data_IF_727654321611
#
_entry.id   IF_727654321611
#
_cell.length_a   1.000
_cell.length_b   1.000
_cell.length_c   1.000
_cell.angle_alpha   90.00
_cell.angle_beta   90.00
_cell.angle_gamma   90.00
#
_symmetry.space_group_name_H-M   'P 1'
#
loop_
_entity.id
_entity.type
_entity.pdbx_description
1 polymer ?
#
# COMPACT_ATOMS: atom_id res chain seq x y z
N UNK A 1 -24.59 -7.66 12.89
CA UNK A 1 -23.31 -8.37 12.69
C UNK A 1 -21.88 -8.12 13.22
N UNK A 2 -21.29 -8.38 14.25
CA UNK A 2 -20.26 -8.06 15.06
C UNK A 2 -18.78 -8.46 13.89
N UNK A 3 -17.97 -8.12 13.87
CA UNK A 3 -17.23 -8.40 12.74
C UNK A 3 -16.22 -9.80 13.71
N UNK A 4 -15.78 -10.84 13.22
CA UNK A 4 -15.31 -11.61 14.10
C UNK A 4 -14.19 -10.88 14.55
N UNK A 5 -13.65 -11.37 15.98
CA UNK A 5 -12.64 -10.51 16.63
C UNK A 5 -11.29 -10.82 15.79
N UNK A 6 -11.20 -11.80 15.30
CA UNK A 6 -10.04 -12.63 14.25
C UNK A 6 -9.53 -11.62 13.10
N UNK A 7 -10.91 -10.79 12.45
CA UNK A 7 -10.43 -9.62 11.16
C UNK A 7 -9.11 -8.64 11.73
N UNK A 8 -10.10 -7.90 12.66
CA UNK A 8 -9.48 -7.38 13.18
C UNK A 8 -7.91 -7.16 13.96
N UNK A 9 -7.53 -7.95 14.51
CA UNK A 9 -6.73 -8.87 14.97
C UNK A 9 -5.70 -8.77 13.77
N UNK A 10 -5.80 -9.34 13.07
CA UNK A 10 -4.98 -9.98 11.93
C UNK A 10 -4.59 -8.80 11.49
N UNK A 11 -5.43 -7.63 10.85
CA UNK A 11 -5.27 -6.74 10.41
C UNK A 11 -4.13 -5.43 11.34
N UNK A 12 -4.36 -5.28 12.46
CA UNK A 12 -3.58 -4.59 13.41
C UNK A 12 -2.22 -5.86 13.19
N UNK A 13 -2.23 -7.15 13.07
CA UNK A 13 -1.07 -7.93 12.84
C UNK A 13 -0.41 -7.22 11.79
N UNK A 14 -0.71 -7.52 10.90
CA UNK A 14 -0.36 -6.71 9.29
C UNK A 14 0.67 -5.13 9.17
N UNK A 15 -0.69 -4.43 10.12
CA UNK A 15 -0.26 -3.05 10.16
C UNK A 15 1.05 -2.92 10.95
N UNK A 16 1.17 -3.70 11.84
CA UNK A 16 2.30 -3.54 12.82
C UNK A 16 3.48 -4.01 12.16
N UNK A 17 3.36 -5.47 11.58
CA UNK A 17 4.31 -5.65 10.86
C UNK A 17 5.22 -4.72 9.43
N UNK A 18 4.05 -4.37 9.06
CA UNK A 18 4.50 -3.32 7.75
C UNK A 18 5.16 -2.01 8.18
N UNK A 19 4.23 -1.88 9.45
CA UNK A 19 5.05 -0.71 10.52
C UNK A 19 6.27 -1.19 10.78
N UNK A 20 6.71 -1.65 11.03
CA UNK A 20 7.92 -2.50 11.49
C UNK A 20 8.87 -2.87 10.48
N UNK A 21 8.75 -3.27 9.33
CA UNK A 21 8.94 -3.79 8.40
C UNK A 21 9.80 -2.39 7.46
N UNK A 22 8.94 -1.67 7.33
CA UNK A 22 8.97 -0.38 6.79
C UNK A 22 10.34 0.66 7.42
N UNK A 23 10.21 0.52 9.08
CA UNK A 23 11.09 1.44 9.57
C UNK A 23 12.63 0.61 9.24
N UNK A 24 12.58 -0.65 9.91
CA UNK A 24 13.89 -1.64 9.40
C UNK A 24 13.99 -1.25 7.75
N UNK A 25 13.33 -1.00 6.63
CA UNK A 25 13.82 -0.76 5.16
C UNK A 25 14.22 0.74 4.93
N UNK A 26 13.76 2.24 5.99
CA UNK A 26 14.27 3.05 6.09
C UNK A 26 15.74 3.10 6.68
N UNK A 27 15.86 2.62 7.87
CA UNK A 27 16.82 2.20 8.58
C UNK A 27 18.24 1.35 7.76
N UNK A 28 17.85 0.55 6.83
CA UNK A 28 18.89 -0.18 5.71
C UNK A 28 19.35 0.95 4.84
N UNK A 29 18.18 2.05 3.95
CA UNK A 29 18.38 2.21 3.15
C UNK A 29 19.13 3.90 3.43
N UNK A 30 18.99 4.64 4.62
CA UNK A 30 19.73 5.77 5.14
C UNK A 30 21.09 4.56 5.37
N UNK A 31 21.45 3.83 5.94
CA UNK A 31 22.96 3.20 5.67
C UNK A 31 23.28 2.86 4.79
N UNK A 32 22.66 2.20 3.56
CA UNK A 32 23.36 2.51 2.40
C UNK A 32 24.02 3.59 1.66
N UNK A 33 23.09 5.28 1.95
CA UNK A 33 23.16 6.19 1.15
C UNK A 33 24.04 6.64 2.03
N UNK A 34 24.97 6.35 3.23
CA UNK A 34 25.75 6.75 3.61
C UNK A 34 25.53 7.96 4.78
N UNK A 35 24.17 8.56 5.25
CA UNK A 35 23.68 9.48 5.70
C UNK A 35 24.18 9.78 7.03
N UNK A 36 24.88 11.00 7.30
CA UNK A 36 25.37 11.01 8.32
C UNK A 36 24.46 11.57 9.68
N UNK A 37 23.41 11.81 9.23
CA UNK A 37 22.09 12.43 10.29
C UNK A 37 21.92 11.24 10.81
N UNK A 38 22.15 10.15 10.87
CA UNK A 38 21.48 9.10 11.32
C UNK A 38 19.81 8.92 10.80
N UNK A 39 19.39 7.64 11.69
CA UNK A 39 17.76 7.15 11.57
C UNK A 39 17.38 8.39 12.44
N UNK A 40 16.53 9.20 11.58
CA UNK A 40 14.74 10.08 12.45
C UNK A 40 13.96 9.26 12.70
N UNK A 41 14.15 8.67 13.89
CA UNK A 41 13.45 7.54 14.50
C UNK A 41 11.70 8.34 14.28
N UNK A 42 11.79 8.78 14.67
CA UNK A 42 9.79 9.94 14.50
C UNK A 42 9.39 9.68 13.47
N UNK A 43 10.26 10.12 12.13
CA UNK A 43 10.03 10.27 10.82
C UNK A 43 10.11 8.64 10.56
N UNK A 44 10.87 7.61 11.05
CA UNK A 44 10.58 6.52 10.21
C UNK A 44 9.71 6.04 10.75
N UNK A 45 9.15 5.82 11.80
CA UNK A 45 7.53 5.44 12.47
C UNK A 45 6.37 6.32 11.79
N UNK A 46 6.50 7.43 11.51
CA UNK A 46 5.34 8.32 10.57
C UNK A 46 5.91 7.59 9.26
N UNK A 47 6.35 7.10 9.04
CA UNK A 47 6.59 6.59 7.31
C UNK A 47 6.16 4.78 7.76
N UNK A 48 6.76 4.92 8.56
CA UNK A 48 6.20 3.01 8.65
C UNK A 48 4.57 2.93 9.11
N UNK A 49 3.80 4.16 9.67
CA UNK A 49 2.79 4.21 10.13
C UNK A 49 1.76 3.99 8.91
N UNK A 50 2.64 5.46 7.99
CA UNK A 50 1.82 5.33 6.81
C UNK A 50 1.52 3.90 5.82
N UNK A 51 2.71 3.39 5.89
CA UNK A 51 2.87 2.23 5.05
C UNK A 51 1.85 0.78 5.22
N UNK A 52 1.78 0.73 7.19
CA UNK A 52 0.70 -0.34 7.67
C UNK A 52 -0.28 0.15 7.41
N UNK A 53 -0.79 1.60 7.05
CA UNK A 53 -2.08 1.94 6.83
C UNK A 53 -2.07 1.27 4.84
N UNK A 54 -1.39 1.91 4.43
CA UNK A 54 -1.27 1.67 2.94
C UNK A 54 -1.85 -0.29 2.87
N UNK A 55 -0.78 -0.96 3.88
CA UNK A 55 -1.23 -2.59 4.08
C UNK A 55 -2.86 -3.37 4.44
N UNK A 56 -3.28 -2.15 4.91
CA UNK A 56 -4.92 -2.92 5.85
C UNK A 56 -6.10 -1.89 5.09
N UNK A 57 -5.65 -1.00 4.26
CA UNK A 57 -6.60 -0.36 4.04
C UNK A 57 -7.72 -0.88 3.29
N UNK A 58 -7.18 -1.29 1.53
CA UNK A 58 -7.60 -2.42 1.02
C UNK A 58 -8.88 -3.48 1.99
N UNK A 59 -7.99 -4.36 2.40
CA UNK A 59 -8.43 -5.30 3.24
C UNK A 59 -9.97 -4.58 3.90
N UNK A 60 -9.83 -3.60 4.77
CA UNK A 60 -10.73 -2.94 6.01
C UNK A 60 -11.67 -1.98 4.82
N UNK A 61 -11.25 -1.87 3.75
CA UNK A 61 -12.50 -1.63 2.84
C UNK A 61 -13.52 -2.20 2.27
N UNK A 62 -13.10 -3.42 1.75
CA UNK A 62 -13.46 -4.54 1.48
C UNK A 62 -14.84 -5.14 2.37
N UNK A 63 -13.95 -5.37 3.41
CA UNK A 63 -14.96 -5.86 4.73
C UNK A 63 -15.65 -4.77 4.76
N UNK A 64 -15.70 -3.81 4.94
CA UNK A 64 -16.87 -3.02 5.19
C UNK A 64 -18.00 -2.65 4.48
N UNK A 65 -17.21 -2.14 2.74
CA UNK A 65 -18.37 -2.81 1.79
C UNK A 65 -18.90 -3.29 1.83
N UNK A 66 -18.77 -5.01 1.80
CA UNK A 66 -19.44 -6.45 1.83
C UNK A 66 -20.45 -6.48 3.15
N UNK A 67 -20.23 -5.73 4.39
CA UNK A 67 -21.15 -5.48 5.19
C UNK A 67 -22.26 -4.42 4.98
N UNK A 68 -22.38 -3.40 4.33
CA UNK A 68 -22.93 -2.21 4.37
C UNK A 68 -23.54 -2.13 2.72
N UNK A 69 -23.03 -3.00 1.83
CA UNK A 69 -23.75 -2.94 0.64
C UNK A 69 -23.85 -4.39 -0.17
N UNK A 70 -25.34 -4.90 -0.33
CA UNK A 70 -24.95 -6.42 -1.40
C UNK A 70 -24.55 -5.52 -2.46
N UNK A 71 -24.90 -4.88 -2.63
CA UNK A 71 -24.65 -4.53 -4.46
C UNK A 71 -22.75 -5.19 -4.41
N UNK A 72 -22.59 -4.37 -3.79
CA UNK A 72 -20.53 -4.73 -3.76
C UNK A 72 -20.70 -6.11 -3.12
N UNK A 73 -21.47 -6.33 -2.23
CA UNK A 73 -20.95 -8.13 -2.24
C UNK A 73 -21.19 -8.98 -2.81
N UNK A 74 -22.13 -8.82 -4.11
CA UNK A 74 -22.79 -9.72 -5.11
C UNK A 74 -21.61 -9.34 -6.46
N UNK A 75 -20.98 -8.00 -6.69
CA UNK A 75 -20.63 -7.81 -7.43
C UNK A 75 -18.79 -8.51 -7.54
N UNK A 76 -18.22 -8.47 -5.78
CA UNK A 76 -17.15 -8.87 -4.88
C UNK A 76 -16.80 -10.35 -5.31
N UNK A 77 -18.17 -11.19 -5.31
CA UNK A 77 -17.69 -12.56 -4.49
C UNK A 77 -18.67 -13.55 -5.50
N UNK A 78 -20.02 -13.00 -6.70
CA UNK A 78 -20.89 -14.00 -7.30
C UNK A 78 -20.09 -13.91 -8.72
N UNK A 79 -20.16 -14.75 -9.56
CA UNK A 79 -19.18 -14.99 -10.71
C UNK A 79 -20.62 -14.37 -11.96
N UNK A 80 -21.10 -13.99 -11.84
CA UNK A 80 -22.26 -12.93 -12.91
C UNK A 80 -21.79 -11.56 -12.07
N UNK A 81 -21.09 -11.30 -10.85
CA UNK A 81 -20.75 -9.97 -10.13
C UNK A 81 -19.57 -9.31 -11.55
N UNK A 82 -19.50 -8.22 -11.56
CA UNK A 82 -19.03 -7.06 -12.24
C UNK A 82 -17.50 -7.05 -11.42
N UNK A 83 -16.45 -7.96 -11.09
CA UNK A 83 -15.32 -7.46 -10.49
C UNK A 83 -14.58 -6.38 -10.68
N UNK A 84 -14.60 -5.78 -11.47
CA UNK A 84 -14.22 -5.07 -11.87
C UNK A 84 -14.62 -3.32 -11.16
N UNK A 85 -16.05 -3.57 -10.95
CA UNK A 85 -16.53 -2.57 -10.30
C UNK A 85 -16.79 -2.62 -9.17
N UNK A 86 -16.27 -4.03 -8.37
CA UNK A 86 -15.92 -3.63 -7.05
C UNK A 86 -14.40 -3.80 -6.68
N UNK A 87 -13.69 -4.18 -7.44
CA UNK A 87 -12.21 -3.44 -7.29
C UNK A 87 -11.59 -2.09 -7.10
N UNK A 88 -12.48 -0.84 -8.23
CA UNK A 88 -13.16 0.19 -8.16
C UNK A 88 -13.35 0.57 -6.97
N UNK A 89 -14.49 0.00 -6.34
CA UNK A 89 -15.38 0.49 -5.14
C UNK A 89 -14.58 0.48 -4.03
N UNK A 90 -13.74 -0.70 -3.56
CA UNK A 90 -12.80 -1.41 -3.11
C UNK A 90 -11.59 -0.12 -3.41
N UNK A 91 -10.79 -0.27 -4.18
CA UNK A 91 -9.90 0.83 -4.27
C UNK A 91 -10.15 2.17 -4.23
N UNK A 92 -11.29 2.78 -4.30
CA UNK A 92 -11.63 3.82 -3.96
C UNK A 92 -12.17 4.11 -2.32
N UNK A 93 -12.59 3.13 -1.67
CA UNK A 93 -12.45 2.78 -0.27
C UNK A 93 -11.00 3.02 0.45
N UNK A 94 -10.74 2.18 0.10
CA UNK A 94 -8.88 2.32 0.60
C UNK A 94 -8.79 3.37 0.70
N UNK A 95 -8.34 3.78 -0.52
CA UNK A 95 -7.66 5.44 -0.69
C UNK A 95 -8.57 6.48 0.19
N UNK A 96 -9.62 5.96 0.75
CA UNK A 96 -10.72 6.71 1.68
C UNK A 96 -9.69 6.81 3.08
N UNK A 97 -9.54 5.14 3.22
CA UNK A 97 -8.99 5.20 4.66
C UNK A 97 -7.52 5.72 4.85
N UNK A 98 -6.45 5.18 3.42
CA UNK A 98 -5.26 6.03 3.69
C UNK A 98 -5.15 7.27 3.30
N UNK A 99 -6.21 7.95 3.01
CA UNK A 99 -6.18 9.57 2.81
C UNK A 99 -7.09 10.23 4.25
N UNK A 100 -7.31 9.52 5.09
CA UNK A 100 -8.23 9.89 6.53
C UNK A 100 -6.88 9.70 7.53
N UNK A 101 -6.05 8.17 7.43
CA UNK A 101 -4.62 8.21 8.05
C UNK A 101 -3.45 9.19 7.72
N UNK A 102 -3.14 8.61 6.65
CA UNK A 102 -1.89 9.34 6.28
C UNK A 102 -2.17 10.68 6.06
N UNK A 103 -2.99 11.10 5.67
CA UNK A 103 -2.85 12.81 5.36
C UNK A 103 -2.50 13.56 6.83
N UNK A 104 -3.18 13.63 8.03
CA UNK A 104 -2.79 14.42 8.91
C UNK A 104 -1.48 13.73 9.75
N UNK A 105 -0.69 12.51 9.27
CA UNK A 105 0.66 11.87 9.46
C UNK A 105 1.54 12.64 8.47
N UNK A 106 1.07 12.67 7.18
CA UNK A 106 1.96 13.42 6.27
C UNK A 106 2.27 14.90 6.87
N UNK A 107 0.96 15.59 7.34
CA UNK A 107 1.01 16.94 8.18
C UNK A 107 1.98 16.90 9.17
N UNK A 108 2.37 16.10 9.74
CA UNK A 108 3.26 16.13 11.22
C UNK A 108 4.93 15.81 10.99
N UNK A 109 4.76 14.92 9.64
CA UNK A 109 5.83 14.42 9.20
C UNK A 109 6.40 15.82 8.87
N UNK A 110 6.15 16.48 7.70
CA UNK A 110 6.48 18.03 6.61
C UNK A 110 6.85 18.94 8.14
N UNK A 111 6.08 18.98 8.98
CA UNK A 111 5.91 20.08 10.14
C UNK A 111 7.29 19.55 10.65
N UNK A 112 7.45 18.47 11.27
CA UNK A 112 8.82 17.93 11.24
C UNK A 112 10.05 18.25 10.75
N UNK A 113 9.99 18.25 9.41
CA UNK A 113 11.13 18.26 8.32
C UNK A 113 11.30 20.07 8.15
N UNK A 114 10.31 21.01 8.70
CA UNK A 114 10.52 22.19 8.48
C UNK A 114 9.54 22.71 6.68
N UNK A 115 8.93 21.35 6.52
CA UNK A 115 8.69 22.03 4.82
C UNK A 115 7.19 22.23 4.77
N UNK A 116 6.50 23.22 4.13
CA UNK A 116 5.41 23.41 4.12
C UNK A 116 4.14 22.78 3.10
N UNK A 117 3.94 21.77 3.81
CA UNK A 117 2.16 21.32 2.79
C UNK A 117 1.54 22.28 2.58
N UNK A 118 1.93 22.11 1.43
CA UNK A 118 0.81 23.05 0.18
C UNK A 118 -0.34 22.15 -0.48
N UNK A 119 -0.05 20.58 -0.40
CA UNK A 119 -1.81 20.15 -0.70
C UNK A 119 -2.64 19.60 0.20
N UNK A 120 -4.04 20.24 -0.20
CA UNK A 120 -5.24 20.12 0.44
C UNK A 120 -5.90 18.89 0.53
N UNK A 121 -6.24 18.30 1.47
CA UNK A 121 -7.16 16.92 1.34
C UNK A 121 -7.84 16.17 0.33
N UNK A 122 -8.23 17.01 -0.52
CA UNK A 122 -8.91 16.69 -1.65
C UNK A 122 -8.06 15.84 -2.74
N UNK A 123 -6.97 16.84 -2.73
CA UNK A 123 -5.78 16.34 -3.36
C UNK A 123 -5.40 15.56 -3.55
N UNK A 124 -4.74 15.12 -2.10
CA UNK A 124 -4.08 14.13 -1.14
C UNK A 124 -4.97 12.78 -1.63
N UNK A 125 -6.34 12.76 -1.05
CA UNK A 125 -7.25 11.50 -1.31
C UNK A 125 -7.48 11.13 -3.37
N UNK A 126 -7.72 12.32 -4.07
CA UNK A 126 -7.77 12.09 -5.54
C UNK A 126 -5.88 11.43 -5.73
N UNK A 127 -5.30 12.01 -5.46
CA UNK A 127 -3.70 11.28 -5.60
C UNK A 127 -3.60 9.25 -5.30
N UNK A 128 -4.67 8.96 -4.38
CA UNK A 128 -4.76 7.82 -3.91
C UNK A 128 -5.78 6.71 -4.46
N UNK A 129 -6.47 7.57 -5.25
CA UNK A 129 -7.36 6.87 -5.68
C UNK A 129 -6.95 5.93 -6.86
N UNK A 130 -6.02 6.35 -8.00
CA UNK A 130 -5.36 5.83 -8.92
C UNK A 130 -4.66 4.57 -8.43
N UNK A 131 -3.68 4.83 -7.78
CA UNK A 131 -2.95 3.96 -6.79
C UNK A 131 -3.27 2.45 -6.32
N UNK A 132 -4.72 2.78 -5.25
CA UNK A 132 -5.34 1.84 -4.99
C UNK A 132 -6.67 1.18 -5.41
N UNK A 133 -7.24 1.39 -6.67
CA UNK A 133 -7.69 0.80 -7.59
C UNK A 133 -6.86 -0.44 -8.56
N UNK A 134 -5.34 0.47 -9.16
CA UNK A 134 -4.13 -0.43 -9.71
C UNK A 134 -3.86 -1.43 -8.85
N UNK A 135 -3.66 -1.54 -7.03
CA UNK A 135 -2.82 -2.12 -6.48
C UNK A 135 -4.29 -3.46 -6.38
N UNK A 136 -5.30 -3.01 -5.94
CA UNK A 136 -6.30 -3.88 -6.13
C UNK A 136 -6.56 -5.01 -7.01
N UNK A 137 -6.88 -4.04 -8.85
CA UNK A 137 -6.36 -5.04 -9.79
C UNK A 137 -5.49 -6.07 -9.62
N UNK A 138 -4.51 -5.89 -9.29
CA UNK A 138 -3.33 -6.53 -9.14
C UNK A 138 -3.16 -7.59 -8.43
N UNK A 139 -3.56 -7.19 -7.35
CA UNK A 139 -3.70 -8.31 -5.99
C UNK A 139 -4.73 -9.54 -6.12
N UNK A 140 -5.82 -8.82 -6.75
CA UNK A 140 -6.67 -9.83 -7.37
C UNK A 140 -7.16 -10.62 -8.22
N UNK A 141 -6.20 -10.49 -9.55
CA UNK A 141 -5.99 -11.06 -10.89
C UNK A 141 -4.74 -11.77 -10.88
N UNK A 142 -3.29 -11.17 -10.21
CA UNK A 142 -1.90 -11.76 -10.20
C UNK A 142 -1.94 -12.52 -9.28
N UNK A 143 -2.24 -12.81 -8.22
CA UNK A 143 -1.93 -13.21 -6.88
C UNK A 143 -2.57 -14.89 -7.06
N UNK A 144 -3.98 -14.84 -7.63
CA UNK A 144 -4.32 -16.17 -7.59
C UNK A 144 -3.54 -17.16 -8.98
N UNK A 145 -3.55 -16.46 -9.85
CA UNK A 145 -3.16 -16.70 -11.38
C UNK A 145 -1.61 -17.57 -11.02
N UNK A 146 -0.78 -17.06 -9.79
CA UNK A 146 0.90 -17.65 -9.37
C UNK A 146 0.91 -18.68 -8.57
N UNK A 147 1.26 -19.63 -9.01
CA UNK A 147 1.57 -21.12 -8.46
C UNK A 147 2.44 -21.10 -6.82
N UNK A 148 1.90 -20.92 -6.16
CA UNK A 148 2.87 -21.32 -4.67
C UNK A 148 4.04 -22.65 -4.97
N UNK A 149 5.32 -21.93 -4.64
CA UNK A 149 6.01 -23.18 -4.80
C UNK A 149 6.28 -23.61 -3.17
N UNK A 150 7.08 -25.22 -2.92
CA UNK A 150 7.65 -25.17 -1.80
C UNK A 150 8.93 -24.52 -1.36
N UNK A 151 9.62 -24.45 -2.68
CA UNK A 151 10.83 -23.84 -2.15
C UNK A 151 11.01 -22.56 -2.22
N UNK A 152 11.98 -22.08 -0.92
CA UNK A 152 11.91 -20.60 -0.21
C UNK A 152 12.54 -19.49 -1.28
N UNK A 153 13.16 -19.89 -2.00
CA UNK A 153 14.02 -18.93 -3.39
C UNK A 153 11.94 -18.80 -4.09
N UNK A 154 12.19 -19.71 -4.53
CA UNK A 154 11.02 -19.12 -5.76
C UNK A 154 9.57 -19.11 -5.03
N UNK A 155 9.36 -19.37 -4.00
CA UNK A 155 8.24 -18.29 -3.07
C UNK A 155 8.92 -16.99 -3.09
N UNK A 156 10.09 -16.55 -2.49
CA UNK A 156 10.72 -15.41 -2.41
C UNK A 156 10.99 -14.37 -3.96
N UNK A 157 10.80 -14.51 -4.90
CA UNK A 157 10.96 -14.45 -5.97
C UNK A 157 9.64 -14.16 -6.61
N UNK A 158 8.62 -15.06 -6.36
CA UNK A 158 6.68 -14.72 -6.62
C UNK A 158 6.40 -13.98 -5.70
N UNK A 159 6.83 -13.91 -4.68
CA UNK A 159 6.83 -12.55 -3.85
C UNK A 159 6.89 -11.30 -4.33
N UNK A 160 8.76 -11.38 -4.57
CA UNK A 160 9.08 -10.05 -5.36
C UNK A 160 8.19 -9.59 -6.50
N UNK A 161 8.18 -10.43 -7.82
CA UNK A 161 7.12 -10.28 -8.54
C UNK A 161 5.81 -9.89 -8.39
N UNK A 162 4.92 -10.25 -7.45
CA UNK A 162 3.96 -10.03 -7.39
C UNK A 162 3.30 -8.78 -6.35
N UNK A 163 4.73 -8.07 -5.64
CA UNK A 163 5.33 -6.91 -4.73
C UNK A 163 5.01 -5.91 -6.50
N UNK A 164 6.13 -6.06 -7.06
CA UNK A 164 6.43 -5.06 -8.48
C UNK A 164 4.88 -5.18 -9.40
N UNK A 165 4.29 -6.07 -9.54
CA UNK A 165 3.49 -6.23 -10.65
C UNK A 165 1.68 -5.02 -10.08
N UNK A 166 2.44 -5.08 -7.90
CA UNK A 166 1.13 -4.35 -8.01
C UNK A 166 1.59 -2.75 -7.29
N UNK A 167 3.02 -2.80 -7.51
CA UNK A 167 3.31 -1.19 -7.85
C UNK A 167 3.26 -0.79 -8.90
N UNK A 168 3.74 -1.59 -9.94
CA UNK A 168 3.65 -1.31 -11.24
C UNK A 168 1.97 -0.94 -11.51
N UNK A 169 1.35 -1.52 -11.27
CA UNK A 169 -0.10 -1.21 -11.59
C UNK A 169 -0.98 0.13 -11.13
N UNK A 170 -0.59 0.31 -9.69
CA UNK A 170 -0.46 1.27 -8.86
C UNK A 170 0.20 2.60 -9.87
N UNK A 171 0.97 2.62 -10.38
CA UNK A 171 1.80 3.60 -11.22
C UNK A 171 0.54 3.76 -12.23
N UNK A 172 0.55 2.87 -12.95
CA UNK A 172 -0.25 2.85 -14.32
C UNK A 172 -1.79 3.57 -13.48
N UNK A 173 -2.45 3.26 -12.30
CA UNK A 173 -3.49 4.00 -11.96
C UNK A 173 -3.37 5.38 -11.52
N UNK A 174 -2.21 5.65 -11.17
CA UNK A 174 -1.54 7.13 -11.04
C UNK A 174 -1.54 8.00 -12.19
N UNK A 175 -1.33 7.51 -13.18
CA UNK A 175 -1.14 8.11 -14.46
C UNK A 175 -2.06 9.13 -15.12
N UNK A 176 -3.40 9.20 -14.85
CA UNK A 176 -4.06 10.10 -15.16
C UNK A 176 -4.41 10.92 -13.99
N UNK A 177 -4.12 10.87 -12.96
CA UNK A 177 -3.82 12.23 -11.91
C UNK A 177 -2.94 12.91 -11.98
N UNK A 178 -1.54 12.46 -12.27
CA UNK A 178 0.18 12.42 -13.02
C UNK A 178 0.03 12.98 -13.64
N UNK A 179 -0.91 13.18 -14.73
CA UNK A 179 -0.63 13.95 -16.19
C UNK A 179 -1.45 15.58 -15.61
N UNK A 180 -2.74 15.28 -14.74
CA UNK A 180 -3.29 16.71 -14.59
C UNK A 180 -2.56 17.29 -13.85
N UNK A 181 -1.60 17.09 -12.86
CA UNK A 181 -0.77 17.37 -12.05
C UNK A 181 0.66 17.59 -13.03
N UNK A 182 0.97 17.60 -13.88
CA UNK A 182 1.89 17.78 -14.77
C UNK A 182 3.17 17.07 -15.14
N UNK A 183 3.21 15.71 -14.35
CA UNK A 183 4.41 15.06 -14.19
C UNK A 183 3.68 14.48 -15.36
N UNK A 184 5.64 14.19 -16.03
CA UNK A 184 5.90 13.57 -16.99
C UNK A 184 5.93 11.54 -16.88
N UNK A 185 5.43 11.11 -17.77
CA UNK A 185 5.80 9.70 -18.02
C UNK A 185 7.04 9.11 -17.45
N UNK A 186 7.97 9.66 -17.84
CA UNK A 186 9.77 9.33 -17.89
C UNK A 186 9.60 9.49 -15.85
N UNK A 187 9.25 10.60 -15.53
CA UNK A 187 8.85 10.33 -13.55
C UNK A 187 8.30 9.69 -12.96
N UNK A 188 7.27 9.39 -13.62
CA UNK A 188 6.55 8.17 -12.49
C UNK A 188 7.39 6.84 -12.92
N UNK A 189 7.77 6.60 -14.04
CA UNK A 189 8.45 4.97 -14.41
C UNK A 189 9.58 5.14 -13.73
N UNK A 190 10.40 6.27 -13.52
CA UNK A 190 11.63 6.43 -13.82
C UNK A 190 11.64 6.19 -11.32
N UNK A 191 10.42 7.00 -11.07
CA UNK A 191 9.95 6.49 -9.76
C UNK A 191 9.73 4.91 -9.19
N UNK A 192 9.15 4.57 -10.41
CA UNK A 192 8.84 3.28 -10.23
C UNK A 192 10.12 2.35 -10.20
N UNK A 193 10.94 2.38 -11.13
CA UNK A 193 12.43 1.67 -11.00
C UNK A 193 12.96 1.73 -10.04
N UNK A 194 13.54 3.48 -9.21
CA UNK A 194 13.73 3.91 -8.26
C UNK A 194 13.28 3.02 -6.92
N UNK A 195 11.87 2.60 -6.87
CA UNK A 195 11.60 2.48 -5.49
C UNK A 195 11.28 0.78 -5.44
N UNK A 196 11.56 0.05 -6.81
CA UNK A 196 11.89 -1.72 -6.80
C UNK A 196 12.63 -1.94 -5.66
N UNK A 197 13.85 -1.30 -5.67
CA UNK A 197 15.07 -2.01 -4.61
C UNK A 197 14.24 -1.29 -3.24
N UNK A 198 14.12 -0.87 -2.47
CA UNK A 198 13.47 -0.31 -1.46
C UNK A 198 12.23 -1.20 -1.19
N UNK A 199 11.54 -1.30 -2.01
CA UNK A 199 10.12 -2.11 -1.92
C UNK A 199 10.13 -3.87 -1.78
N UNK A 200 11.70 -4.43 -2.52
CA UNK A 200 12.45 -5.91 -2.32
C UNK A 200 12.76 -5.57 -0.30
N UNK A 201 12.88 -4.87 -0.07
CA UNK A 201 13.28 -4.97 1.59
C UNK A 201 12.50 -4.61 2.24
N UNK A 202 11.38 -3.88 1.88
CA UNK A 202 9.83 -3.77 2.25
C UNK A 202 9.64 -5.39 2.84
N UNK A 203 9.40 -5.91 1.04
CA UNK A 203 8.38 -6.96 1.31
C UNK A 203 9.21 -7.95 2.39
N UNK A 204 10.90 -8.10 2.17
CA UNK A 204 11.36 -9.23 3.05
C UNK A 204 11.10 -8.64 4.74
N UNK A 205 11.22 -8.13 4.90
CA UNK A 205 11.43 -7.04 6.34
C UNK A 205 9.86 -7.45 6.83
N UNK A 206 8.54 -7.23 6.16
CA UNK A 206 7.79 -7.47 6.54
C UNK A 206 7.26 -9.34 6.70
N UNK A 207 7.53 -9.82 5.85
CA UNK A 207 7.47 -11.58 5.72
C UNK A 207 8.54 -12.11 7.15
N UNK A 208 10.08 -11.40 7.09
CA UNK A 208 10.71 -12.02 8.30
C UNK A 208 9.69 -11.83 9.65
N UNK A 209 9.34 -10.33 9.65
CA UNK A 209 8.55 -10.16 10.80
C UNK A 209 7.71 -10.78 10.77
N UNK A 210 6.60 -11.35 10.44
CA UNK A 210 5.42 -11.86 10.26
C UNK A 210 5.32 -13.24 10.18
N UNK A 211 6.66 -13.86 10.33
CA UNK A 211 7.76 -15.17 10.62
C UNK A 211 7.73 -15.17 12.31
N UNK A 212 7.77 -14.30 13.47
CA UNK A 212 8.48 -14.07 14.22
C UNK A 212 7.33 -14.85 15.19
N UNK A 213 5.86 -13.97 14.94
CA UNK A 213 4.55 -14.09 15.70
C UNK A 213 3.95 -15.21 15.09
#
# INVERSE_FOLDING_TARGET
MTAPKSFFKDMLKVYTNATLGDMFTQSVIHGLKGDAEGLKFGEALLHGMQTGTTFVAYPIAVHLLEKHSETFRHHYHDEDGCKVAAYVAGGIGAAGIVALVNYPLEKLRKRAQKEQQTETFRFYFAGQVGPNIGAAFASELIEPALPVFKNSLYNWARGQMLNASINLSATLGYAPFAAITGQSLSELFGGYVIDMFPSGILNDSVGYISSIW
#
